data_IF_383725850943
#
_entry.id   IF_383725850943
#
_cell.length_a   1.000
_cell.length_b   1.000
_cell.length_c   1.000
_cell.angle_alpha   90.00
_cell.angle_beta   90.00
_cell.angle_gamma   90.00
#
_symmetry.space_group_name_H-M   'P 1'
#
loop_
_entity.id
_entity.type
_entity.pdbx_description
1 polymer ?
#
# COMPACT_ATOMS: atom_id res chain seq x y z
N UNK A 1 20.87 -7.13 12.64
CA UNK A 1 20.87 -5.85 12.47
C UNK A 1 19.70 -5.06 12.76
N UNK A 2 19.95 -4.10 13.16
CA UNK A 2 18.40 -3.17 13.40
C UNK A 2 18.34 -2.28 11.80
N UNK A 3 17.54 -2.86 11.20
CA UNK A 3 17.04 -2.20 10.14
C UNK A 3 16.68 -0.68 10.53
N UNK A 4 16.96 -0.04 10.13
CA UNK A 4 16.57 1.84 10.38
C UNK A 4 15.22 1.86 10.45
N UNK A 5 14.28 1.83 10.82
CA UNK A 5 12.54 1.99 10.32
C UNK A 5 12.18 3.48 9.68
N UNK A 6 13.35 3.77 10.24
CA UNK A 6 13.28 5.81 9.47
C UNK A 6 13.47 5.58 7.94
N UNK A 7 14.50 4.73 7.78
CA UNK A 7 14.86 4.40 6.30
C UNK A 7 13.53 3.73 5.22
N UNK A 8 13.49 3.08 5.83
CA UNK A 8 11.80 2.28 5.29
C UNK A 8 10.68 3.22 5.24
N UNK A 9 10.39 4.62 5.88
CA UNK A 9 9.36 5.36 6.23
C UNK A 9 8.92 5.90 4.64
N UNK A 10 7.39 6.16 4.57
CA UNK A 10 6.57 6.87 3.43
C UNK A 10 7.24 8.05 2.74
N UNK A 11 7.35 8.18 0.98
CA UNK A 11 7.51 9.40 1.02
C UNK A 11 6.90 10.18 0.61
N UNK A 12 6.59 11.36 0.93
CA UNK A 12 5.26 12.50 -0.32
C UNK A 12 5.97 12.93 -1.27
N UNK A 13 5.67 12.70 -2.21
CA UNK A 13 5.69 12.96 -3.33
C UNK A 13 4.98 14.09 -3.91
N UNK A 14 3.85 14.30 -3.59
CA UNK A 14 2.76 15.96 -3.60
C UNK A 14 1.55 15.39 -2.34
N UNK A 15 0.58 16.29 -1.99
CA UNK A 15 -0.34 16.50 -1.58
C UNK A 15 -1.25 15.62 -1.60
N UNK A 16 -1.23 14.72 -2.32
CA UNK A 16 -1.99 13.60 -2.69
C UNK A 16 -1.34 12.17 -2.98
N UNK A 17 -0.38 12.32 -3.57
CA UNK A 17 0.53 11.00 -3.63
C UNK A 17 1.66 10.60 -2.70
N UNK A 18 1.55 9.23 -2.38
CA UNK A 18 2.51 9.03 -1.35
C UNK A 18 4.04 7.45 -2.30
N UNK A 19 4.82 7.22 -2.00
CA UNK A 19 5.36 6.55 -2.47
C UNK A 19 6.32 5.62 -0.78
N UNK A 20 6.42 4.47 -1.09
CA UNK A 20 6.97 3.25 -0.79
C UNK A 20 8.05 2.47 -1.29
N UNK A 21 9.50 2.86 -1.00
CA UNK A 21 10.20 2.09 -1.40
C UNK A 21 11.28 0.97 -0.40
N UNK A 22 10.64 -0.49 -1.45
CA UNK A 22 11.09 -1.98 -0.87
C UNK A 22 12.24 -2.32 -1.81
N UNK A 23 13.53 -3.24 -1.24
CA UNK A 23 14.32 -4.39 -1.83
C UNK A 23 14.22 -5.36 -1.38
N UNK A 24 13.55 -6.21 -2.16
CA UNK A 24 13.31 -7.76 -1.60
C UNK A 24 14.39 -8.84 -2.13
N UNK A 25 15.49 -9.37 -1.72
CA UNK A 25 16.12 -10.20 -1.91
C UNK A 25 16.02 -11.34 -2.71
N UNK A 26 14.80 -11.78 -3.83
CA UNK A 26 14.06 -12.07 -4.26
C UNK A 26 14.37 -11.56 -6.05
N UNK A 27 14.08 -12.92 -7.05
CA UNK A 27 13.15 -12.72 -8.51
C UNK A 27 12.30 -11.72 -8.62
N UNK A 28 12.17 -11.11 -9.65
CA UNK A 28 11.79 -10.59 -10.08
C UNK A 28 10.34 -10.75 -9.93
N UNK A 29 9.82 -11.99 -11.17
CA UNK A 29 9.15 -13.09 -10.85
C UNK A 29 8.51 -13.31 -9.62
N UNK A 30 9.09 -13.88 -9.04
CA UNK A 30 8.49 -14.06 -7.64
C UNK A 30 7.57 -12.92 -6.49
N UNK A 31 8.31 -12.05 -7.39
CA UNK A 31 7.53 -10.47 -6.41
C UNK A 31 6.73 -10.22 -7.17
N UNK A 32 6.31 -10.40 -8.30
CA UNK A 32 5.54 -10.05 -9.06
C UNK A 32 4.59 -11.40 -8.76
N UNK A 33 4.94 -12.56 -8.75
CA UNK A 33 3.66 -13.35 -8.54
C UNK A 33 2.84 -12.90 -7.27
N UNK A 34 3.62 -12.66 -5.98
CA UNK A 34 3.02 -12.64 -4.71
C UNK A 34 2.31 -11.00 -4.46
N UNK A 35 2.28 -10.10 -5.85
CA UNK A 35 1.84 -8.98 -5.84
C UNK A 35 0.39 -9.14 -6.91
N UNK A 36 0.43 -10.11 -7.65
CA UNK A 36 -0.42 -10.07 -8.63
C UNK A 36 -1.07 -11.52 -8.68
N UNK A 37 -1.10 -12.68 -7.52
CA UNK A 37 -1.90 -13.85 -7.50
C UNK A 37 -2.66 -13.63 -6.17
N UNK A 38 -4.25 -13.62 -6.25
CA UNK A 38 -5.28 -13.57 -5.70
C UNK A 38 -4.94 -14.03 -4.41
N UNK A 39 -4.43 -15.51 -4.61
CA UNK A 39 -3.88 -16.55 -3.34
C UNK A 39 -2.69 -15.51 -2.77
N UNK A 40 -1.65 -15.20 -3.16
CA UNK A 40 -0.31 -14.71 -2.50
C UNK A 40 -0.44 -13.42 -1.84
N UNK A 41 -1.19 -12.63 -2.95
CA UNK A 41 -1.29 -10.71 -2.07
C UNK A 41 -2.80 -11.46 -0.65
N UNK A 42 -3.23 -12.73 -0.61
CA UNK A 42 -4.18 -12.60 0.74
C UNK A 42 -3.62 -13.70 1.89
N UNK A 43 -2.31 -13.56 1.46
CA UNK A 43 -1.89 -13.80 2.65
C UNK A 43 -0.90 -12.70 3.97
N UNK A 44 -0.75 -11.71 2.95
CA UNK A 44 -0.35 -10.24 3.12
C UNK A 44 -0.76 -9.02 3.38
N UNK A 45 -1.65 -8.85 2.79
CA UNK A 45 -3.01 -8.07 2.85
C UNK A 45 -3.91 -8.61 3.08
N UNK A 46 -4.55 -8.19 2.57
CA UNK A 46 -6.66 -8.90 2.50
C UNK A 46 -6.90 -10.05 1.45
N UNK A 47 -7.69 -10.71 1.68
CA UNK A 47 -8.57 -11.80 0.84
C UNK A 47 -8.80 -10.87 -0.72
N UNK A 48 -8.26 -11.52 -1.21
CA UNK A 48 -8.30 -10.78 -3.02
C UNK A 48 -9.42 -11.34 -3.71
N UNK A 49 -9.65 -11.01 -4.91
CA UNK A 49 -10.67 -11.25 -6.07
C UNK A 49 -9.81 -11.31 -7.40
N UNK A 50 -9.34 -11.63 -8.12
CA UNK A 50 -8.78 -10.95 -9.58
C UNK A 50 -9.15 -11.13 -10.68
N UNK A 51 -9.58 -10.41 -11.20
CA UNK A 51 -9.29 -10.73 -13.18
C UNK A 51 -8.01 -9.79 -13.52
N UNK A 52 -7.20 -10.63 -13.56
CA UNK A 52 -5.88 -10.01 -13.87
C UNK A 52 -5.91 -10.00 -15.31
N UNK A 53 -6.40 -8.98 -15.95
CA UNK A 53 -6.33 -8.23 -17.04
C UNK A 53 -6.64 -7.02 -17.16
N UNK A 54 -6.31 -5.91 -18.43
CA UNK A 54 -6.51 -4.26 -18.21
C UNK A 54 -7.91 -4.18 -18.46
N UNK A 55 -8.70 -3.54 -17.69
CA UNK A 55 -9.88 -3.55 -17.79
C UNK A 55 -10.99 -4.51 -16.85
N UNK A 56 -10.04 -5.51 -16.47
CA UNK A 56 -10.38 -6.88 -15.28
C UNK A 56 -10.90 -6.14 -13.61
N UNK A 57 -11.76 -6.25 -12.98
CA UNK A 57 -12.01 -5.91 -11.77
C UNK A 57 -11.05 -6.71 -10.81
N UNK A 58 -10.62 -5.90 -9.79
CA UNK A 58 -10.15 -6.42 -8.59
C UNK A 58 -11.06 -6.23 -7.51
N UNK A 59 -11.17 -6.90 -6.28
CA UNK A 59 -11.84 -6.78 -4.40
C UNK A 59 -10.76 -7.10 -3.90
N UNK A 60 -10.44 -6.29 -2.99
CA UNK A 60 -10.06 -6.93 -1.73
C UNK A 60 -10.90 -6.72 -0.44
N UNK A 61 -10.59 -8.04 0.78
CA UNK A 61 -11.33 -7.48 2.26
C UNK A 61 -12.42 -8.80 1.62
N UNK A 62 -13.75 -8.49 2.86
CA UNK A 62 -14.83 -9.09 2.67
C UNK A 62 -15.56 -9.05 2.02
N UNK A 63 -16.80 -9.75 1.59
CA UNK A 63 -17.88 -9.45 0.51
C UNK A 63 -18.46 -7.82 0.58
N UNK A 64 -18.81 -6.94 -0.57
CA UNK A 64 -19.20 -5.44 -0.12
C UNK A 64 -18.40 -4.29 0.46
N UNK A 65 -16.42 -4.86 0.45
CA UNK A 65 -15.66 -4.01 0.75
C UNK A 65 -15.45 -2.65 -0.18
N UNK A 66 -15.43 -1.52 0.10
CA UNK A 66 -15.06 -0.53 -0.79
C UNK A 66 -13.88 -1.07 -1.49
N UNK A 67 -13.17 -1.27 -1.39
CA UNK A 67 -11.72 -1.38 -1.99
C UNK A 67 -11.88 -2.37 -3.05
N UNK A 68 -12.47 -1.86 -4.34
CA UNK A 68 -12.53 -2.82 -5.14
C UNK A 68 -12.29 -1.47 -6.51
N UNK A 69 -12.03 -2.03 -7.61
CA UNK A 69 -11.79 -1.38 -8.85
C UNK A 69 -11.26 -2.12 -10.41
N UNK A 70 -10.59 -1.58 -11.10
CA UNK A 70 -9.98 -2.32 -12.27
C UNK A 70 -8.56 -1.88 -12.41
N UNK A 71 -8.01 -3.12 -12.51
CA UNK A 71 -6.75 -2.84 -13.44
C UNK A 71 -6.89 -2.18 -14.78
N UNK A 72 -6.03 -1.23 -14.73
CA UNK A 72 -5.89 -0.16 -15.58
C UNK A 72 -4.90 0.35 -16.49
N UNK A 73 -3.66 -0.49 -15.93
CA UNK A 73 -2.24 -1.22 -16.57
C UNK A 73 -1.17 -2.13 -15.94
N UNK A 74 -1.42 -2.94 -16.74
CA UNK A 74 -0.61 -4.18 -16.47
C UNK A 74 0.84 -4.34 -17.24
N UNK A 75 1.76 -4.65 -16.78
CA UNK A 75 3.01 -4.80 -18.05
C UNK A 75 4.12 -5.99 -16.72
N UNK A 76 3.79 -6.85 -17.08
CA UNK A 76 4.22 -8.28 -16.57
C UNK A 76 5.89 -8.15 -16.86
N UNK A 77 6.61 -8.35 -15.75
CA UNK A 77 6.78 -8.33 -14.14
C UNK A 77 7.00 -7.15 -13.84
N UNK A 78 7.10 -5.91 -14.76
CA UNK A 78 7.31 -4.79 -13.95
C UNK A 78 5.83 -3.91 -13.69
N UNK A 79 5.08 -3.94 -13.82
CA UNK A 79 3.92 -3.27 -13.26
C UNK A 79 2.74 -3.16 -13.51
N UNK A 80 1.76 -3.03 -12.42
CA UNK A 80 0.19 -2.99 -11.88
C UNK A 80 0.22 -2.37 -11.46
N UNK A 81 -1.52 -1.52 -12.06
CA UNK A 81 -2.13 -0.70 -11.48
C UNK A 81 -3.55 -0.64 -10.97
N UNK A 82 -3.88 -0.52 -9.51
CA UNK A 82 -5.19 -1.25 -9.62
C UNK A 82 -5.78 0.51 -9.12
N UNK A 83 -6.60 0.76 -9.90
CA UNK A 83 -7.04 2.08 -10.50
C UNK A 83 -8.53 2.13 -9.63
N UNK A 84 -9.29 3.46 -8.58
CA UNK A 84 -10.57 3.17 -8.28
C UNK A 84 -11.09 2.54 -6.94
N UNK A 85 -10.00 2.25 -6.22
CA UNK A 85 -10.36 1.75 -4.57
C UNK A 85 -11.02 2.81 -4.47
N UNK A 86 -12.38 2.31 -3.40
CA UNK A 86 -13.50 3.14 -3.54
C UNK A 86 -14.06 3.75 -4.70
N UNK A 87 -14.41 3.22 -5.52
CA UNK A 87 -14.64 4.49 -7.18
C UNK A 87 -15.84 5.38 -6.78
N UNK A 88 -16.52 5.03 -5.85
CA UNK A 88 -17.60 6.36 -5.43
C UNK A 88 -16.81 7.38 -4.66
N UNK A 89 -16.47 7.20 -3.80
CA UNK A 89 -15.31 8.62 -3.32
C UNK A 89 -13.78 8.66 -3.73
N UNK A 90 -13.38 8.03 -3.99
CA UNK A 90 -11.93 8.07 -4.87
C UNK A 90 -11.80 7.52 -6.40
N UNK A 91 -12.49 8.15 -7.13
CA UNK A 91 -12.87 8.14 -8.35
C UNK A 91 -11.01 7.88 -9.27
N UNK A 92 -10.55 9.09 -9.00
CA UNK A 92 -9.25 9.15 -9.72
C UNK A 92 -8.04 8.39 -9.07
N UNK A 93 -8.35 7.73 -7.60
CA UNK A 93 -7.25 7.20 -6.83
C UNK A 93 -6.55 5.82 -7.64
N UNK A 94 -5.82 6.02 -7.06
CA UNK A 94 -5.00 4.45 -7.51
C UNK A 94 -3.73 3.68 -6.59
N UNK A 95 -3.37 2.69 -6.67
CA UNK A 95 -2.15 2.51 -5.96
C UNK A 95 -1.52 1.52 -7.26
N UNK A 96 -0.08 1.91 -7.20
CA UNK A 96 0.86 1.09 -7.82
C UNK A 96 1.73 0.09 -7.67
N UNK A 97 1.88 -1.13 -8.12
CA UNK A 97 3.33 -1.63 -8.12
C UNK A 97 3.99 -1.53 -9.21
N UNK A 98 5.14 -0.49 -9.06
CA UNK A 98 6.81 -0.85 -10.26
C UNK A 98 7.54 -1.83 -9.58
N UNK A 99 8.38 -2.29 -10.72
CA UNK A 99 9.57 -3.61 -9.95
C UNK A 99 10.01 -3.44 -11.14
N UNK A 100 11.65 -3.62 -10.15
CA UNK A 100 12.57 -3.27 -11.06
C UNK A 100 14.16 -4.21 -10.56
N UNK A 101 14.45 -4.89 -11.28
CA UNK A 101 15.46 -6.45 -11.28
C UNK A 101 16.41 -5.72 -10.86
N UNK A 102 17.26 -5.15 -9.78
CA UNK A 102 18.03 -5.13 -9.41
C UNK A 102 19.38 -6.12 -8.77
N UNK A 103 20.85 -5.66 -8.67
CA UNK A 103 21.95 -6.87 -7.85
C UNK A 103 21.52 -7.98 -7.21
N UNK A 104 20.85 -7.05 -5.98
CA UNK A 104 20.43 -7.29 -5.09
C UNK A 104 18.99 -7.99 -4.94
N UNK A 105 18.24 -8.32 -5.97
CA UNK A 105 16.78 -8.68 -6.20
C UNK A 105 16.06 -7.74 -6.33
N UNK A 106 14.77 -7.48 -5.97
CA UNK A 106 13.70 -6.97 -6.86
C UNK A 106 13.49 -5.55 -5.94
N UNK A 107 13.76 -4.37 -6.74
CA UNK A 107 13.55 -3.28 -6.16
C UNK A 107 11.92 -2.68 -6.28
N UNK A 108 11.10 -2.54 -5.00
CA UNK A 108 9.60 -2.35 -5.57
C UNK A 108 9.35 -1.06 -5.05
N UNK A 109 8.55 -0.27 -5.78
CA UNK A 109 7.97 1.22 -5.90
C UNK A 109 6.85 0.95 -6.10
N UNK A 110 6.19 1.21 -4.62
CA UNK A 110 4.73 1.09 -4.27
C UNK A 110 4.23 2.85 -4.41
N UNK A 111 3.45 2.92 -5.18
CA UNK A 111 2.76 4.64 -5.51
C UNK A 111 1.12 4.20 -4.60
N UNK A 112 0.89 5.42 -3.86
CA UNK A 112 -0.57 5.68 -3.82
C UNK A 112 -1.02 6.85 -3.90
N UNK A 113 -1.96 7.16 -5.18
CA UNK A 113 -2.54 8.43 -5.23
C UNK A 113 -4.09 8.56 -5.09
N UNK A 114 -4.57 9.94 -4.22
CA UNK A 114 -5.66 10.14 -3.84
C UNK A 114 -6.33 11.09 -5.14
N UNK A 115 -7.34 10.75 -5.28
CA UNK A 115 -8.59 11.93 -5.76
C UNK A 115 -8.35 13.26 -4.96
N UNK A 116 -7.89 14.84 -5.53
CA UNK A 116 -8.28 16.12 -4.78
C UNK A 116 -9.38 16.07 -4.16
N UNK A 117 -9.59 16.64 -3.22
CA UNK A 117 -10.84 16.45 -1.94
C UNK A 117 -11.13 15.22 -1.44
N UNK A 118 -10.44 14.05 -1.71
CA UNK A 118 -10.85 13.29 -0.76
C UNK A 118 -10.96 12.85 0.39
N UNK A 119 -12.25 12.96 0.92
CA UNK A 119 -12.20 12.72 2.32
C UNK A 119 -12.49 11.29 3.18
N UNK A 120 -11.42 10.60 4.03
CA UNK A 120 -11.57 9.45 3.82
C UNK A 120 -13.15 9.46 5.39
N UNK A 121 -13.66 8.04 5.70
CA UNK A 121 -14.85 7.71 5.33
C UNK A 121 -15.28 8.66 6.93
N UNK A 122 -15.79 9.72 7.56
CA UNK A 122 -16.29 10.12 8.81
C UNK A 122 -15.96 9.35 9.80
N UNK A 123 -16.96 7.76 10.45
CA UNK A 123 -16.69 7.01 10.74
C UNK A 123 -15.57 6.65 11.61
N UNK A 124 -14.20 7.00 10.79
CA UNK A 124 -12.84 6.95 11.17
C UNK A 124 -12.50 7.97 11.78
N UNK A 125 -13.09 9.19 11.99
CA UNK A 125 -12.84 10.37 13.07
C UNK A 125 -12.04 11.32 12.38
N UNK A 126 -11.99 11.46 10.47
CA UNK A 126 -11.45 12.04 9.83
C UNK A 126 -12.40 13.14 9.41
N UNK A 127 -11.55 14.58 10.48
CA UNK A 127 -12.16 15.88 10.34
C UNK A 127 -11.72 16.09 8.76
N UNK A 128 -12.64 16.64 8.17
CA UNK A 128 -12.40 17.42 6.62
C UNK A 128 -11.46 18.04 6.51
N UNK A 129 -10.30 17.93 6.04
CA UNK A 129 -8.52 17.89 5.95
C UNK A 129 -8.19 18.90 4.48
N UNK A 130 -8.30 19.83 3.59
CA UNK A 130 -7.48 20.08 2.59
C UNK A 130 -6.37 19.53 2.11
N UNK A 131 -6.37 18.11 2.58
CA UNK A 131 -5.46 17.13 2.42
C UNK A 131 -4.92 16.02 3.52
N UNK A 132 -5.46 14.82 2.76
CA UNK A 132 -5.14 13.44 2.90
C UNK A 132 -4.04 12.51 3.89
N UNK A 133 -3.12 13.77 3.97
CA UNK A 133 -1.77 13.29 4.62
C UNK A 133 -1.99 14.23 6.09
N UNK A 134 -3.18 15.23 6.29
CA UNK A 134 -2.19 16.02 7.51
C UNK A 134 -2.53 15.43 9.01
N UNK A 135 -1.34 15.78 9.70
CA UNK A 135 -1.00 15.27 10.83
C UNK A 135 -2.15 15.10 12.16
N UNK A 136 -3.07 15.28 12.12
CA UNK A 136 -3.84 15.56 12.84
C UNK A 136 -4.42 14.65 13.11
N UNK A 137 -4.98 13.87 11.73
CA UNK A 137 -5.91 12.79 11.83
C UNK A 137 -5.06 11.18 12.18
N UNK A 138 -5.84 10.55 13.04
CA UNK A 138 -5.36 9.20 13.81
C UNK A 138 -5.33 8.56 12.94
N UNK A 139 -6.39 8.62 11.77
CA UNK A 139 -6.49 7.44 10.41
C UNK A 139 -5.54 7.26 9.75
N UNK A 140 -4.37 8.85 9.09
CA UNK A 140 -3.48 8.11 8.60
C UNK A 140 -2.20 7.71 8.95
N UNK A 141 -2.03 8.25 10.15
CA UNK A 141 -0.79 7.32 10.62
C UNK A 141 -0.95 6.04 10.13
N UNK A 142 -2.13 5.21 10.50
CA UNK A 142 -3.11 4.12 10.60
C UNK A 142 -2.64 3.45 9.42
N UNK A 143 -3.15 4.29 8.81
CA UNK A 143 -3.05 3.86 7.11
C UNK A 143 -1.62 3.71 6.50
N UNK A 144 -0.78 4.47 6.94
CA UNK A 144 0.56 4.43 6.48
C UNK A 144 1.11 2.98 7.35
N UNK A 145 0.60 3.06 8.67
CA UNK A 145 1.68 1.97 8.96
C UNK A 145 1.18 0.66 8.87
N UNK A 146 -0.26 0.46 8.29
CA UNK A 146 -1.08 -0.75 7.42
C UNK A 146 0.10 -1.18 6.19
N UNK A 147 0.49 -0.06 5.57
CA UNK A 147 0.96 -0.30 4.81
C UNK A 147 2.90 -0.49 4.69
N UNK A 148 2.97 -0.15 5.79
CA UNK A 148 4.53 -0.76 6.18
C UNK A 148 4.61 -2.04 6.50
N UNK A 149 3.00 -2.11 7.34
CA UNK A 149 3.19 -4.00 8.29
C UNK A 149 3.09 -5.10 6.97
N UNK A 150 2.05 -4.30 6.07
CA UNK A 150 1.96 -5.27 4.48
C UNK A 150 2.59 -5.13 4.00
N UNK A 151 4.08 -4.43 3.60
CA UNK A 151 4.95 -4.50 3.00
C UNK A 151 6.52 -5.71 3.95
N UNK A 152 6.22 -5.50 5.17
CA UNK A 152 6.80 -6.28 6.37
C UNK A 152 6.29 -7.96 5.71
N UNK A 153 5.02 -8.10 6.17
CA UNK A 153 4.93 -9.20 5.86
C UNK A 153 5.16 -9.84 4.58
N UNK A 154 4.80 -9.00 3.62
CA UNK A 154 5.23 -9.63 1.74
C UNK A 154 7.01 -9.99 2.38
N UNK A 155 8.13 -9.36 3.25
CA UNK A 155 8.34 -9.87 2.82
C UNK A 155 8.87 -10.99 3.51
N UNK A 156 8.19 -11.33 4.42
CA UNK A 156 7.87 -12.79 5.36
C UNK A 156 7.91 -13.76 4.53
N UNK A 157 6.43 -13.69 4.13
CA UNK A 157 6.00 -14.59 2.71
C UNK A 157 7.03 -14.96 1.47
N UNK A 158 7.66 -13.92 1.10
CA UNK A 158 8.69 -13.96 0.16
C UNK A 158 9.72 -14.87 0.86
N UNK A 159 10.31 -14.79 2.08
CA UNK A 159 11.48 -15.94 2.62
C UNK A 159 10.79 -16.86 2.92
N UNK A 160 9.52 -17.26 2.72
CA UNK A 160 9.13 -18.35 2.77
C UNK A 160 8.59 -18.61 4.74
N UNK A 161 8.48 -17.50 5.40
CA UNK A 161 8.15 -17.73 6.76
C UNK A 161 6.57 -17.64 6.96
N UNK A 162 6.16 -18.08 8.32
CA UNK A 162 4.91 -17.16 8.35
C UNK A 162 4.80 -16.22 8.50
N UNK A 163 3.73 -15.38 8.00
CA UNK A 163 3.08 -14.10 8.12
C UNK A 163 2.41 -13.95 9.34
N UNK A 164 3.54 -12.78 10.16
CA UNK A 164 2.89 -12.65 11.91
C UNK A 164 1.57 -11.25 11.37
N UNK A 165 0.70 -11.68 12.34
CA UNK A 165 -0.56 -10.98 12.28
C UNK A 165 -0.08 -9.68 13.34
N UNK A 166 0.19 -8.55 13.08
CA UNK A 166 0.70 -7.59 14.33
C UNK A 166 -0.44 -6.30 13.75
N UNK A 167 -1.22 -6.67 14.92
CA UNK A 167 -2.24 -5.37 15.00
C UNK A 167 -1.27 -3.61 14.73
N UNK A 168 -1.72 -3.05 14.34
CA UNK A 168 -2.14 -1.34 14.21
C UNK A 168 -1.02 -1.01 15.46
N UNK A 169 -1.85 -0.69 16.37
CA UNK A 169 -1.44 -0.22 17.55
C UNK A 169 -0.12 -1.13 18.49
N UNK A 170 -0.31 -2.66 18.74
CA UNK A 170 0.95 -3.06 19.09
C UNK A 170 2.11 -3.13 17.93
N UNK A 171 2.17 -2.47 16.83
CA UNK A 171 3.26 -1.99 16.09
C UNK A 171 4.65 -1.25 16.71
N UNK A 172 3.68 -0.22 17.35
CA UNK A 172 4.27 0.95 17.95
C UNK A 172 4.73 2.05 16.50
N UNK A 173 4.48 2.06 15.63
CA UNK A 173 4.41 2.14 13.93
C UNK A 173 3.74 3.67 14.24
N UNK A 174 2.64 3.75 14.65
CA UNK A 174 1.81 4.81 14.44
C UNK A 174 2.48 6.34 15.63
N UNK A 175 2.84 5.98 16.41
CA UNK A 175 4.11 7.02 16.87
C UNK A 175 4.95 8.29 15.79
N UNK A 176 5.65 6.87 15.36
CA UNK A 176 6.74 7.32 14.49
C UNK A 176 6.24 7.77 12.97
N UNK A 177 4.87 7.36 12.36
CA UNK A 177 4.80 7.70 11.40
C UNK A 177 3.72 9.13 11.26
N UNK A 178 3.09 9.19 13.21
CA UNK A 178 2.73 10.95 13.20
C UNK A 178 4.00 11.52 12.77
N UNK A 179 4.92 11.57 13.94
CA UNK A 179 6.12 12.43 13.91
C UNK A 179 6.92 12.70 12.26
N UNK A 180 6.94 11.49 11.15
CA UNK A 180 7.58 11.75 10.25
C UNK A 180 6.49 12.91 9.38
N UNK A 181 5.23 12.53 9.35
CA UNK A 181 4.20 13.28 8.90
C UNK A 181 4.37 14.73 9.07
N UNK A 182 4.37 15.32 10.22
CA UNK A 182 4.92 16.34 10.99
C UNK A 182 6.49 17.15 10.30
N UNK A 183 6.99 16.33 10.35
CA UNK A 183 8.44 16.68 10.02
C UNK A 183 8.46 16.79 8.43
N UNK A 184 8.09 16.31 7.80
CA UNK A 184 8.19 16.08 6.10
C UNK A 184 6.56 16.10 5.19
N UNK A 185 5.84 16.83 5.87
CA UNK A 185 4.78 17.12 4.95
C UNK A 185 4.96 17.92 4.09
N UNK A 186 4.26 17.92 2.28
CA UNK A 186 4.59 19.14 1.83
C UNK A 186 3.51 20.29 1.87
#
# INVERSE_FOLDING_TARGET
>A
MTNDVRAELVRFIDRWTIEYVRVYPHPIECVWRAITDANEISVWFWQAKFDLRVGGAFEFGPDESDLNGVFDAIDPPRLVRFKGPSPTENPEGYFQFALEAVPTGTRMAFVQHFTPGFVPHPEWGADPVDHPFAAVNPWRAGTLTGWHLAFAALAQLLGGQAVDDVSLEDSGLIPVYREHILATQP
#
